data_IF_524452995886
#
_entry.id   IF_524452995886
#
_cell.length_a   1.000
_cell.length_b   1.000
_cell.length_c   1.000
_cell.angle_alpha   90.00
_cell.angle_beta   90.00
_cell.angle_gamma   90.00
#
_symmetry.space_group_name_H-M   'P 1'
#
loop_
_entity.id
_entity.type
_entity.pdbx_description
1 polymer ?
#
# COMPACT_ATOMS: atom_id res chain seq x y z
N UNK A 1 79.69 59.86 -1.33
CA UNK A 1 79.61 58.78 -1.35
C UNK A 1 78.41 57.56 -0.77
N UNK A 2 77.40 57.67 -1.00
CA UNK A 2 76.44 57.16 0.23
C UNK A 2 75.77 55.67 -0.59
N UNK A 3 76.45 54.66 0.07
CA UNK A 3 75.61 53.47 -0.58
C UNK A 3 74.44 53.14 -0.36
N UNK A 4 73.24 52.85 -0.90
CA UNK A 4 71.73 52.49 -0.65
C UNK A 4 71.42 51.44 -0.11
N UNK A 5 71.24 51.10 1.02
CA UNK A 5 70.50 49.86 2.09
C UNK A 5 70.03 49.12 1.36
N UNK A 6 69.60 47.75 0.59
CA UNK A 6 68.50 47.35 0.67
C UNK A 6 68.15 46.42 1.06
N UNK A 7 66.74 47.02 2.09
CA UNK A 7 65.83 45.97 2.70
C UNK A 7 65.21 45.10 1.95
N UNK A 8 65.64 43.42 2.13
CA UNK A 8 65.14 42.16 1.73
C UNK A 8 63.54 41.84 2.55
N UNK A 9 62.68 42.31 2.17
CA UNK A 9 61.62 41.79 2.80
C UNK A 9 61.09 40.45 2.62
N UNK A 10 61.69 39.30 3.78
CA UNK A 10 61.07 38.00 3.60
C UNK A 10 59.79 37.52 3.66
N UNK A 11 58.63 37.32 3.22
CA UNK A 11 57.38 36.74 3.13
C UNK A 11 57.68 35.48 3.47
N UNK A 12 57.23 34.98 4.63
CA UNK A 12 57.34 33.49 5.40
C UNK A 12 55.57 33.09 4.86
N UNK A 13 55.29 32.40 4.18
CA UNK A 13 53.77 31.76 3.33
C UNK A 13 54.25 30.40 4.54
N UNK A 14 52.83 31.16 5.96
CA UNK A 14 52.89 30.16 6.70
C UNK A 14 51.67 28.79 5.20
N UNK A 15 52.12 28.11 5.40
CA UNK A 15 51.32 26.67 4.25
C UNK A 15 50.51 25.96 5.87
N UNK A 16 49.61 26.29 6.17
CA UNK A 16 48.24 25.43 6.67
C UNK A 16 47.76 24.55 6.08
N UNK A 17 48.38 23.67 6.49
CA UNK A 17 47.96 22.21 6.20
C UNK A 17 46.70 21.81 6.46
N UNK A 18 45.53 21.73 6.14
CA UNK A 18 44.07 21.31 6.45
C UNK A 18 44.53 19.96 6.16
N UNK A 19 44.65 19.33 7.32
CA UNK A 19 43.72 17.99 7.40
C UNK A 19 42.87 17.65 7.03
N UNK A 20 42.29 17.14 6.28
CA UNK A 20 40.72 16.62 6.15
C UNK A 20 41.22 14.93 6.98
N UNK A 21 40.26 15.28 7.92
CA UNK A 21 39.85 14.38 8.63
C UNK A 21 38.86 13.67 7.92
N UNK A 22 39.01 12.26 7.78
CA UNK A 22 38.04 11.29 6.78
C UNK A 22 36.91 11.15 7.68
N UNK A 23 35.76 11.45 7.28
CA UNK A 23 34.16 11.48 7.89
C UNK A 23 34.28 9.67 7.42
N UNK A 24 34.52 9.57 8.61
CA UNK A 24 34.05 7.22 8.40
C UNK A 24 32.63 7.43 8.03
N UNK A 25 32.38 6.78 6.99
CA UNK A 25 31.16 6.43 6.74
C UNK A 25 30.43 5.96 8.20
N UNK A 26 29.51 6.51 9.22
CA UNK A 26 29.27 5.16 10.06
C UNK A 26 28.41 4.16 8.98
N UNK A 27 28.34 2.89 10.14
CA UNK A 27 27.14 1.79 9.55
C UNK A 27 25.93 2.77 9.46
N UNK A 28 25.33 2.03 8.46
CA UNK A 28 23.74 2.14 8.32
C UNK A 28 23.18 1.75 9.58
N UNK A 29 22.23 2.29 10.38
CA UNK A 29 21.19 2.05 11.39
C UNK A 29 20.30 1.44 11.07
N UNK A 30 20.58 0.29 11.75
CA UNK A 30 19.63 -1.04 12.34
C UNK A 30 18.13 -0.50 12.44
N UNK A 31 17.28 -0.77 11.81
CA UNK A 31 15.47 -0.36 12.43
C UNK A 31 15.13 -1.87 11.89
N UNK A 32 14.40 -2.40 12.30
CA UNK A 32 13.14 -3.31 12.17
C UNK A 32 11.49 -3.24 12.53
N UNK A 33 10.97 -4.32 12.72
CA UNK A 33 9.07 -4.08 13.19
C UNK A 33 8.84 -4.31 14.56
N UNK A 34 10.02 -4.77 15.66
CA UNK A 34 9.86 -5.48 16.93
C UNK A 34 10.90 -4.72 17.44
N UNK A 35 10.27 -5.10 18.73
CA UNK A 35 11.01 -4.62 20.23
C UNK A 35 11.84 -3.06 20.02
N UNK A 36 13.32 -2.91 20.27
CA UNK A 36 13.83 -1.54 20.75
C UNK A 36 14.08 -1.10 19.02
N UNK A 37 13.97 -1.96 18.03
CA UNK A 37 14.36 -0.85 17.08
C UNK A 37 13.08 -1.26 15.83
N UNK A 38 11.72 -0.89 16.39
CA UNK A 38 10.15 -1.56 16.28
C UNK A 38 9.62 0.23 15.48
N UNK A 39 8.72 0.29 15.23
CA UNK A 39 8.05 1.94 14.84
C UNK A 39 7.80 2.58 15.79
N UNK A 40 7.44 2.18 16.56
CA UNK A 40 7.58 3.54 18.03
C UNK A 40 8.90 3.91 18.19
N UNK A 41 9.74 3.26 18.02
CA UNK A 41 11.23 3.82 18.31
C UNK A 41 11.96 4.54 17.35
N UNK A 42 11.52 4.14 16.20
CA UNK A 42 12.14 4.80 14.72
C UNK A 42 12.45 6.37 15.18
N UNK A 43 11.97 6.83 15.35
CA UNK A 43 12.61 8.61 15.54
C UNK A 43 13.39 9.24 16.65
N UNK A 44 13.95 7.92 17.68
CA UNK A 44 14.93 7.93 18.15
C UNK A 44 16.16 7.04 18.16
N UNK A 45 16.37 6.53 16.82
CA UNK A 45 17.16 5.21 16.76
C UNK A 45 18.79 6.08 15.79
N UNK A 46 18.15 7.55 15.69
CA UNK A 46 19.02 8.64 14.87
C UNK A 46 18.72 9.75 14.27
N UNK A 47 18.82 11.43 14.53
CA UNK A 47 18.63 12.45 14.22
C UNK A 47 18.08 12.15 12.56
N UNK A 48 18.50 11.31 11.51
CA UNK A 48 17.90 11.83 10.04
C UNK A 48 16.53 10.85 9.85
N UNK A 49 16.03 10.00 11.29
CA UNK A 49 15.55 9.57 11.45
C UNK A 49 13.90 9.86 11.73
N UNK A 50 14.28 11.17 12.54
CA UNK A 50 13.35 12.30 13.31
C UNK A 50 11.86 12.16 13.13
N UNK A 51 11.51 12.52 11.53
CA UNK A 51 10.10 12.46 10.89
C UNK A 51 9.17 11.60 11.61
N UNK A 52 10.22 10.77 11.64
CA UNK A 52 9.16 9.16 12.11
C UNK A 52 8.33 9.48 13.24
N UNK A 53 8.84 10.00 14.13
CA UNK A 53 7.89 10.40 15.56
C UNK A 53 7.26 12.17 15.17
N UNK A 54 8.09 12.54 14.81
CA UNK A 54 7.82 14.35 15.00
C UNK A 54 6.76 14.87 13.03
N UNK A 55 6.84 14.04 12.45
CA UNK A 55 6.43 14.04 11.12
C UNK A 55 5.01 14.52 11.44
N UNK A 56 4.04 15.60 10.77
CA UNK A 56 2.54 15.44 10.52
C UNK A 56 1.69 14.76 9.32
N UNK A 57 2.71 14.78 8.25
CA UNK A 57 2.18 13.90 7.24
C UNK A 57 2.40 12.39 7.40
N UNK A 58 2.05 11.47 8.12
CA UNK A 58 2.79 10.57 8.58
C UNK A 58 2.26 8.90 7.65
N UNK A 59 2.57 8.13 7.30
CA UNK A 59 1.68 6.70 6.90
C UNK A 59 2.24 6.06 7.04
N UNK A 60 1.23 4.38 7.50
CA UNK A 60 0.67 5.12 6.42
C UNK A 60 -1.08 5.32 7.30
N UNK A 61 -1.88 5.43 7.00
CA UNK A 61 -3.20 6.12 7.73
C UNK A 61 -4.75 4.92 7.89
N UNK A 62 -5.31 5.11 8.77
CA UNK A 62 -7.03 4.88 8.49
C UNK A 62 -7.83 5.72 7.79
N UNK A 63 -8.18 5.12 6.36
CA UNK A 63 -9.02 5.47 5.96
C UNK A 63 -10.16 5.37 6.05
N UNK A 64 -10.83 6.67 6.46
CA UNK A 64 -12.69 6.55 6.77
C UNK A 64 -13.08 6.84 5.35
N UNK A 65 -14.86 6.37 5.55
CA UNK A 65 -15.58 6.30 4.30
C UNK A 65 -15.86 7.41 4.39
N UNK A 66 -15.38 8.64 3.22
CA UNK A 66 -15.21 9.82 2.76
C UNK A 66 -16.87 9.69 1.44
N UNK A 67 -17.07 10.86 1.56
CA UNK A 67 -17.98 11.39 0.07
C UNK A 67 -16.97 11.42 -1.13
N UNK A 68 -17.03 11.09 -2.31
CA UNK A 68 -16.67 11.23 -3.03
C UNK A 68 -16.04 12.73 -3.82
N UNK A 69 -15.34 12.76 -3.59
CA UNK A 69 -14.21 14.20 -4.20
C UNK A 69 -13.88 13.29 -5.58
N UNK A 70 -13.87 14.51 -6.55
CA UNK A 70 -13.41 14.28 -8.35
C UNK A 70 -12.12 14.35 -8.14
N UNK A 71 -11.23 13.69 -7.94
CA UNK A 71 -9.92 13.48 -7.80
C UNK A 71 -9.51 13.38 -9.56
N UNK A 72 -8.18 13.59 -9.38
CA UNK A 72 -7.36 13.21 -10.89
C UNK A 72 -7.45 11.97 -11.73
N UNK A 73 -8.21 11.88 -12.53
CA UNK A 73 -8.15 10.37 -13.19
C UNK A 73 -6.03 10.19 -13.23
N UNK A 74 -6.17 8.30 -12.90
CA UNK A 74 -5.00 7.74 -12.78
C UNK A 74 -4.76 6.90 -13.71
N UNK A 75 -4.08 6.69 -14.88
CA UNK A 75 -3.52 6.38 -15.94
C UNK A 75 -1.91 5.51 -15.94
N UNK A 76 -2.53 4.29 -16.19
CA UNK A 76 -1.48 3.28 -16.05
C UNK A 76 -0.72 2.50 -17.33
N UNK A 77 0.43 2.67 -17.77
CA UNK A 77 1.01 2.34 -18.56
C UNK A 77 2.04 1.28 -18.57
N UNK A 78 2.10 0.40 -17.53
CA UNK A 78 2.83 -0.87 -17.21
C UNK A 78 3.09 -1.87 -18.29
N UNK A 79 4.40 -2.01 -18.30
CA UNK A 79 4.86 -3.09 -19.50
C UNK A 79 5.75 -4.31 -18.64
N UNK A 80 5.72 -5.60 -18.90
CA UNK A 80 6.23 -6.43 -18.04
C UNK A 80 7.86 -6.19 -18.52
N UNK A 81 8.10 -6.62 -17.44
CA UNK A 81 9.85 -6.38 -16.34
C UNK A 81 10.21 -7.65 -16.57
N UNK A 82 11.69 -7.87 -16.38
CA UNK A 82 12.47 -8.98 -15.70
C UNK A 82 12.32 -9.25 -14.37
N UNK A 83 11.75 -9.91 -13.86
CA UNK A 83 12.02 -10.25 -12.37
C UNK A 83 13.64 -9.99 -11.81
N UNK A 84 13.97 -9.16 -11.23
CA UNK A 84 15.00 -8.58 -10.54
C UNK A 84 14.30 -8.54 -8.98
N UNK A 85 14.44 -9.43 -8.09
CA UNK A 85 13.91 -9.70 -6.84
C UNK A 85 14.79 -9.95 -5.65
N UNK A 86 14.48 -9.29 -4.50
CA UNK A 86 15.61 -8.94 -3.48
C UNK A 86 14.65 -9.29 -2.43
N UNK A 87 14.97 -9.90 -1.54
CA UNK A 87 14.86 -9.83 0.07
C UNK A 87 15.49 -8.86 0.68
N UNK A 88 15.29 -7.90 1.08
CA UNK A 88 16.00 -6.64 1.89
C UNK A 88 16.34 -6.36 3.24
N UNK A 89 15.78 -7.89 3.73
CA UNK A 89 15.15 -7.36 5.17
C UNK A 89 14.70 -7.14 6.19
N UNK A 90 13.37 -6.48 5.38
CA UNK A 90 12.46 -5.82 5.64
C UNK A 90 11.14 -5.96 4.64
N UNK A 91 11.28 -6.39 3.26
CA UNK A 91 10.25 -6.92 2.93
C UNK A 91 11.01 -7.68 1.67
N UNK A 92 9.94 -8.24 0.45
CA UNK A 92 10.29 -8.73 -0.67
C UNK A 92 9.71 -7.77 -1.33
N UNK A 93 11.29 -7.44 -2.06
CA UNK A 93 10.82 -6.28 -3.54
C UNK A 93 11.06 -6.79 -4.82
N UNK A 94 10.65 -6.14 -5.80
CA UNK A 94 10.98 -6.33 -7.07
C UNK A 94 10.96 -5.30 -7.82
N UNK A 95 12.66 -5.09 -8.53
CA UNK A 95 12.92 -3.31 -9.09
C UNK A 95 12.54 -3.84 -10.39
N UNK A 96 11.75 -2.65 -10.89
CA UNK A 96 11.26 -2.42 -12.44
C UNK A 96 11.86 -1.65 -13.39
N UNK A 97 12.17 -2.70 -14.18
CA UNK A 97 12.73 -1.65 -15.29
C UNK A 97 12.32 -0.52 -16.11
N UNK A 98 12.58 0.42 -16.39
CA UNK A 98 12.37 1.79 -16.87
C UNK A 98 11.18 1.65 -17.96
N UNK A 99 10.50 2.86 -17.70
CA UNK A 99 9.37 2.61 -19.34
C UNK A 99 8.00 2.57 -18.53
N UNK A 100 7.68 1.90 -17.44
CA UNK A 100 6.37 1.75 -16.93
C UNK A 100 6.08 2.95 -16.29
N UNK A 101 4.95 3.54 -16.33
CA UNK A 101 4.10 5.07 -15.77
C UNK A 101 3.00 4.69 -14.86
N UNK A 102 2.60 6.17 -14.31
CA UNK A 102 1.89 6.48 -13.68
C UNK A 102 1.18 7.90 -13.80
N UNK A 103 0.44 7.82 -14.81
CA UNK A 103 -0.09 9.40 -14.93
C UNK A 103 -0.98 9.83 -13.79
N UNK A 104 -0.60 10.83 -13.12
CA UNK A 104 -1.69 11.34 -11.96
C UNK A 104 -2.29 13.13 -11.73
N UNK A 105 -2.71 13.54 -12.33
CA UNK A 105 -3.11 15.14 -12.71
C UNK A 105 -2.34 15.94 -13.43
N UNK A 106 -1.78 15.52 -14.39
CA UNK A 106 -0.88 15.71 -15.15
C UNK A 106 0.74 15.67 -15.05
N UNK A 107 1.30 14.84 -13.39
CA UNK A 107 1.88 14.57 -13.50
C UNK A 107 2.89 12.93 -13.57
N UNK A 108 3.86 12.75 -14.42
CA UNK A 108 4.24 11.40 -15.11
C UNK A 108 4.97 10.96 -13.99
N UNK A 109 4.70 9.80 -13.48
CA UNK A 109 5.94 8.78 -12.38
C UNK A 109 6.36 7.46 -12.97
N UNK A 110 7.40 7.47 -13.13
CA UNK A 110 7.84 5.80 -13.55
C UNK A 110 8.13 5.07 -12.69
N UNK A 111 7.82 3.94 -12.22
CA UNK A 111 7.60 2.85 -11.85
C UNK A 111 9.32 2.22 -11.63
N UNK A 112 9.57 2.55 -10.34
CA UNK A 112 10.76 1.75 -9.83
C UNK A 112 10.64 0.78 -8.99
N UNK A 113 10.01 -0.01 -8.20
CA UNK A 113 9.45 -1.06 -7.37
C UNK A 113 8.56 -1.40 -7.35
N UNK A 114 8.43 -2.33 -6.76
CA UNK A 114 7.28 -2.92 -5.73
C UNK A 114 7.17 -3.87 -4.70
N UNK A 115 7.03 -3.55 -3.58
CA UNK A 115 7.38 -4.19 -2.25
C UNK A 115 5.95 -5.15 -1.70
N UNK A 116 5.70 -5.80 -0.78
CA UNK A 116 4.57 -6.62 -0.07
C UNK A 116 5.04 -6.53 1.22
N UNK A 117 3.81 -6.25 2.59
CA UNK A 117 3.43 -6.37 3.74
C UNK A 117 2.66 -7.13 3.98
N UNK A 118 2.84 -8.35 5.10
CA UNK A 118 1.70 -8.49 5.88
C UNK A 118 1.60 -8.28 7.29
N UNK A 119 0.88 -7.76 7.93
CA UNK A 119 -0.67 -7.54 6.98
C UNK A 119 -0.82 -5.92 6.58
N UNK A 120 -1.84 -5.35 5.66
CA UNK A 120 -1.87 -4.00 5.27
C UNK A 120 -1.22 -3.00 6.20
N UNK A 121 -0.75 -2.04 5.50
CA UNK A 121 -0.31 -1.09 6.70
C UNK A 121 -1.29 0.41 6.67
N UNK A 122 -2.13 0.24 5.49
CA UNK A 122 -3.64 0.89 5.59
C UNK A 122 -4.39 0.16 6.25
N UNK A 123 -5.64 0.90 7.02
CA UNK A 123 -6.60 0.39 7.23
C UNK A 123 -8.01 1.23 6.87
N UNK A 124 -8.77 0.40 6.52
CA UNK A 124 -9.94 1.20 5.58
C UNK A 124 -11.29 1.01 7.17
N UNK A 125 -11.75 2.03 7.17
CA UNK A 125 -12.38 1.80 8.51
C UNK A 125 -11.79 1.14 9.47
N UNK A 126 -10.68 1.38 10.09
CA UNK A 126 -9.88 0.76 10.90
C UNK A 126 -9.92 -0.83 10.98
N UNK A 127 -10.04 -1.50 9.65
CA UNK A 127 -9.45 -2.51 9.61
C UNK A 127 -8.68 -2.94 8.36
N UNK A 128 -7.93 -4.14 8.95
CA UNK A 128 -7.07 -4.39 8.22
C UNK A 128 -7.25 -5.00 7.43
N UNK A 129 -6.57 -5.46 6.00
CA UNK A 129 -6.13 -6.74 4.84
C UNK A 129 -5.22 -7.91 5.61
N UNK A 130 -5.50 -8.85 4.70
CA UNK A 130 -4.34 -9.83 5.05
C UNK A 130 -2.77 -9.30 4.81
N UNK A 131 -2.88 -8.64 3.84
CA UNK A 131 -1.35 -8.04 2.82
C UNK A 131 -1.99 -6.46 2.39
N UNK A 132 -0.80 -5.93 2.29
CA UNK A 132 -0.71 -4.57 1.01
C UNK A 132 0.21 -4.58 0.09
N UNK A 133 0.32 -4.42 -1.12
CA UNK A 133 1.47 -4.15 -2.14
C UNK A 133 1.52 -2.50 -2.90
N UNK A 134 2.77 -2.28 -2.34
CA UNK A 134 3.28 -1.04 -3.20
C UNK A 134 3.77 -0.73 -3.56
N UNK A 135 2.94 0.26 -5.07
CA UNK A 135 4.11 -0.02 -6.18
C UNK A 135 4.67 1.59 -5.89
N UNK A 136 6.02 1.70 -6.21
CA UNK A 136 6.95 2.70 -5.73
C UNK A 136 6.92 3.62 -6.66
N UNK A 137 6.91 4.75 -7.63
CA UNK A 137 7.03 5.69 -8.75
C UNK A 137 7.80 7.10 -8.24
N UNK A 138 8.82 7.43 -8.81
CA UNK A 138 9.36 8.45 -9.10
C UNK A 138 9.27 9.17 -10.23
N UNK A 139 9.02 10.60 -10.27
CA UNK A 139 8.86 11.76 -11.53
C UNK A 139 10.62 12.73 -11.29
N UNK A 140 10.79 12.85 -12.74
CA UNK A 140 12.06 13.61 -13.28
C UNK A 140 12.40 14.72 -12.22
N UNK A 141 11.88 15.05 -11.45
CA UNK A 141 12.49 15.80 -10.26
C UNK A 141 12.60 15.11 -8.62
N UNK A 142 12.28 13.91 -9.04
CA UNK A 142 12.60 12.83 -7.58
C UNK A 142 11.23 12.95 -6.74
N UNK A 143 9.99 13.83 -6.76
CA UNK A 143 8.82 13.44 -5.88
C UNK A 143 8.43 11.85 -6.20
N UNK A 144 7.73 11.04 -4.95
CA UNK A 144 7.63 9.69 -5.01
C UNK A 144 5.87 10.13 -5.07
N UNK A 145 5.44 9.03 -5.63
CA UNK A 145 4.52 8.25 -5.83
C UNK A 145 3.89 7.17 -5.47
N UNK A 146 2.99 7.12 -4.41
CA UNK A 146 2.91 5.43 -4.75
C UNK A 146 1.76 5.15 -4.35
N UNK A 147 1.44 4.02 -5.58
CA UNK A 147 -0.11 2.95 -4.84
C UNK A 147 0.13 1.79 -4.58
N UNK A 148 -0.81 2.01 -3.72
CA UNK A 148 -1.17 0.82 -2.78
C UNK A 148 -2.32 -0.06 -3.15
N UNK A 149 -2.02 -1.71 -3.28
CA UNK A 149 -3.04 -2.69 -3.43
C UNK A 149 -3.55 -3.17 -2.67
N UNK A 150 -4.88 -3.18 -1.93
CA UNK A 150 -5.19 -4.11 -0.69
C UNK A 150 -5.73 -5.66 -0.82
N UNK A 151 -5.09 -6.14 -0.33
CA UNK A 151 -5.17 -8.05 -0.58
C UNK A 151 -5.23 -8.48 0.31
N UNK A 152 -6.74 -9.20 -0.40
CA UNK A 152 -7.87 -10.03 0.84
C UNK A 152 -7.35 -11.61 0.69
N UNK A 153 -7.60 -12.69 1.46
CA UNK A 153 -7.94 -14.10 1.53
C UNK A 153 -9.05 -14.64 0.64
N UNK A 154 -8.57 -15.57 -0.65
CA UNK A 154 -9.75 -15.88 -1.53
C UNK A 154 -9.27 -16.63 -2.61
N UNK A 155 -9.53 -16.30 -3.89
CA UNK A 155 -9.33 -17.03 -4.97
C UNK A 155 -7.58 -16.92 -5.20
N UNK A 156 -7.27 -18.09 -6.04
CA UNK A 156 -5.75 -17.98 -6.47
C UNK A 156 -5.60 -17.13 -7.51
N UNK A 157 -4.60 -16.36 -7.34
CA UNK A 157 -4.27 -15.30 -8.24
C UNK A 157 -3.08 -15.75 -8.69
N UNK A 158 -2.99 -15.83 -10.47
CA UNK A 158 -2.06 -15.92 -10.99
C UNK A 158 -1.02 -15.43 -11.44
N UNK A 159 -1.28 -13.81 -11.20
CA UNK A 159 -0.61 -13.11 -11.61
C UNK A 159 0.90 -12.67 -10.75
N UNK A 160 0.32 -13.22 -9.49
CA UNK A 160 1.66 -12.76 -8.29
C UNK A 160 2.38 -14.34 -8.04
N UNK A 161 1.86 -15.19 -8.87
CA UNK A 161 2.49 -16.41 -8.95
C UNK A 161 4.18 -16.39 -8.99
N UNK A 162 4.50 -15.43 -10.11
CA UNK A 162 6.03 -15.94 -10.73
C UNK A 162 6.69 -14.83 -9.68
N UNK A 163 6.04 -13.80 -8.99
CA UNK A 163 6.71 -13.20 -7.53
C UNK A 163 6.90 -13.97 -6.52
N UNK A 164 6.36 -14.76 -6.17
CA UNK A 164 5.57 -15.65 -4.97
C UNK A 164 6.53 -16.99 -4.69
N UNK A 165 6.64 -17.12 -6.36
CA UNK A 165 7.52 -18.83 -6.15
C UNK A 165 8.84 -17.84 -6.18
N UNK A 166 9.84 -16.98 -6.22
CA UNK A 166 10.53 -16.67 -6.55
C UNK A 166 11.41 -15.53 -5.35
N UNK A 167 10.86 -15.81 -4.36
CA UNK A 167 10.89 -14.71 -2.85
C UNK A 167 12.19 -15.50 -2.32
N UNK A 168 13.45 -14.31 -2.42
CA UNK A 168 14.55 -15.23 -1.33
C UNK A 168 14.24 -15.25 -0.21
N UNK A 169 14.93 -16.72 0.24
CA UNK A 169 14.01 -16.84 1.87
C UNK A 169 15.21 -16.11 2.59
N UNK A 170 16.51 -15.97 2.39
CA UNK A 170 17.55 -15.18 3.22
C UNK A 170 17.81 -13.61 2.60
N UNK A 171 18.07 -12.31 3.62
CA UNK A 171 18.59 -11.17 2.90
C UNK A 171 19.85 -11.22 2.32
N UNK A 172 20.09 -10.85 0.92
CA UNK A 172 21.24 -10.32 0.05
C UNK A 172 20.66 -9.53 -0.87
N UNK A 173 21.75 -9.45 -1.97
CA UNK A 173 21.53 -8.91 -3.63
C UNK A 173 20.47 -8.91 -4.55
N UNK A 174 19.54 -8.38 -5.13
CA UNK A 174 18.91 -8.72 -5.92
C UNK A 174 19.48 -9.71 -7.19
N UNK A 175 18.27 -10.50 -7.45
CA UNK A 175 18.09 -11.78 -8.03
C UNK A 175 17.50 -11.35 -9.68
N UNK A 176 18.23 -11.43 -10.69
CA UNK A 176 17.38 -11.81 -11.76
C UNK A 176 16.92 -12.73 -11.89
N UNK A 177 15.70 -13.39 -12.25
CA UNK A 177 15.63 -14.72 -12.88
C UNK A 177 15.05 -14.77 -14.04
N UNK A 178 16.37 -15.40 -14.25
CA UNK A 178 16.52 -16.04 -16.02
C UNK A 178 14.83 -16.29 -16.51
N UNK A 179 14.30 -15.82 -18.03
CA UNK A 179 13.00 -16.02 -18.14
C UNK A 179 11.75 -15.67 -17.70
N UNK A 180 12.04 -15.02 -16.52
CA UNK A 180 10.37 -15.06 -15.71
C UNK A 180 10.07 -13.12 -15.41
N UNK A 181 8.98 -12.67 -16.32
CA UNK A 181 8.72 -11.47 -15.73
C UNK A 181 7.11 -11.77 -15.18
N UNK A 182 7.67 -10.16 -14.41
CA UNK A 182 6.50 -9.53 -13.77
C UNK A 182 5.65 -8.45 -14.76
N UNK A 183 4.40 -8.18 -14.59
CA UNK A 183 3.59 -7.50 -15.18
C UNK A 183 2.92 -6.68 -14.13
N UNK A 184 3.25 -5.80 -13.33
CA UNK A 184 2.42 -4.73 -12.53
C UNK A 184 1.00 -4.46 -12.95
N UNK A 185 1.05 -4.16 -14.37
CA UNK A 185 -0.72 -4.03 -14.48
C UNK A 185 -1.81 -5.03 -13.99
N UNK A 186 -1.16 -6.11 -14.32
CA UNK A 186 -2.06 -7.33 -13.44
C UNK A 186 -1.81 -7.50 -12.14
N UNK A 187 -1.23 -6.75 -11.75
CA UNK A 187 -1.05 -7.25 -9.57
C UNK A 187 -2.40 -5.92 -9.86
N UNK A 188 -2.68 -5.04 -10.40
CA UNK A 188 -3.86 -4.34 -10.09
C UNK A 188 -5.82 -5.13 -10.24
N UNK A 189 -6.21 -4.16 -8.79
CA UNK A 189 -7.71 -4.51 -9.24
C UNK A 189 -8.31 -4.23 -11.13
N UNK A 190 -10.04 -4.64 -10.95
CA UNK A 190 -10.14 -4.30 -12.60
C UNK A 190 -11.17 -2.85 -12.10
N UNK A 191 -11.43 -2.79 -10.55
CA UNK A 191 -11.91 -1.55 -10.74
C UNK A 191 -10.73 -0.82 -9.90
N UNK A 192 -10.67 -0.03 -10.23
CA UNK A 192 -9.69 1.47 -9.95
C UNK A 192 -9.68 2.22 -9.37
N UNK A 193 -11.07 2.75 -8.77
CA UNK A 193 -11.34 3.52 -7.07
C UNK A 193 -10.25 3.53 -6.55
N UNK A 194 -10.13 5.03 -6.19
CA UNK A 194 -8.95 4.85 -4.77
C UNK A 194 -9.21 6.46 -3.96
N UNK A 195 -8.82 6.33 -2.78
CA UNK A 195 -8.43 7.21 -2.06
C UNK A 195 -6.93 8.22 -2.15
N UNK A 196 -6.95 9.33 -2.19
CA UNK A 196 -5.83 10.06 -2.17
C UNK A 196 -5.26 11.17 -1.07
N UNK A 197 -4.13 10.74 -0.49
CA UNK A 197 -4.05 12.29 0.45
C UNK A 197 -2.28 11.92 0.01
N UNK A 198 -2.03 12.88 0.67
CA UNK A 198 -0.25 13.53 1.23
C UNK A 198 0.17 12.81 2.59
N UNK A 199 1.27 11.99 2.30
CA UNK A 199 1.75 10.94 3.22
C UNK A 199 3.29 11.18 3.04
N UNK A 200 3.39 10.18 3.62
CA UNK A 200 5.11 10.09 4.02
C UNK A 200 5.66 8.32 3.46
N UNK A 201 7.30 7.85 3.25
CA UNK A 201 7.52 6.47 3.39
C UNK A 201 7.10 6.01 4.47
N UNK A 202 6.60 4.63 4.65
CA UNK A 202 6.25 4.41 5.57
C UNK A 202 7.42 3.35 6.86
N UNK A 203 8.68 3.43 5.97
CA UNK A 203 10.07 3.02 6.63
C UNK A 203 11.00 4.21 6.83
N UNK A 204 11.59 4.02 7.67
CA UNK A 204 12.74 5.26 7.73
C UNK A 204 13.91 5.79 6.76
N UNK A 205 13.77 6.51 6.33
CA UNK A 205 13.36 7.72 7.20
C UNK A 205 12.07 8.23 7.69
N UNK A 206 11.19 7.93 7.12
CA UNK A 206 9.97 8.66 6.96
C UNK A 206 9.35 9.93 6.69
N UNK A 207 10.52 9.84 5.55
CA UNK A 207 10.69 11.15 4.48
C UNK A 207 9.06 11.24 4.26
N UNK A 208 8.30 12.83 4.54
CA UNK A 208 7.18 13.49 4.25
C UNK A 208 6.95 13.78 2.60
N UNK A 209 6.28 14.17 1.79
CA UNK A 209 5.39 15.21 0.19
C UNK A 209 5.60 13.57 -0.61
N UNK A 210 5.04 12.45 -0.16
CA UNK A 210 4.80 11.59 -0.81
C UNK A 210 3.12 11.21 -1.30
N UNK A 211 3.17 11.24 -2.74
CA UNK A 211 1.73 11.32 -3.28
C UNK A 211 0.84 9.64 -2.97
N UNK A 212 0.23 9.12 -2.56
CA UNK A 212 -0.74 8.12 -1.61
C UNK A 212 -1.62 8.13 -3.10
N UNK A 213 -1.91 6.89 -3.23
CA UNK A 213 -3.38 6.12 -4.28
C UNK A 213 -3.69 4.86 -3.78
N UNK A 214 -4.29 4.65 -2.49
CA UNK A 214 -4.70 3.55 -2.05
C UNK A 214 -6.13 3.16 -2.54
N UNK A 215 -6.24 2.18 -3.60
CA UNK A 215 -7.08 1.66 -4.41
C UNK A 215 -8.26 1.08 -3.82
N UNK A 216 -9.67 1.08 -3.83
CA UNK A 216 -10.65 0.96 -2.72
C UNK A 216 -11.05 -0.81 -2.88
N UNK A 217 -10.58 -1.46 -4.15
CA UNK A 217 -10.95 -2.43 -4.27
C UNK A 217 -9.79 -3.54 -4.32
N UNK A 218 -10.11 -3.97 -2.98
CA UNK A 218 -9.20 -5.34 -3.07
C UNK A 218 -8.76 -6.44 -4.23
N UNK A 219 -7.62 -7.22 -4.17
CA UNK A 219 -7.30 -8.25 -4.89
C UNK A 219 -7.06 -9.32 -3.73
N UNK A 220 -7.66 -10.56 -4.38
CA UNK A 220 -7.82 -11.84 -3.77
C UNK A 220 -6.33 -12.22 -3.78
N UNK A 221 -6.12 -13.23 -2.93
CA UNK A 221 -4.72 -14.13 -2.91
C UNK A 221 -5.54 -15.09 -2.01
N UNK A 222 -4.67 -16.29 -2.78
CA UNK A 222 -5.38 -17.81 -1.86
C UNK A 222 -4.30 -17.37 -0.72
N UNK A 223 -5.07 -18.07 0.30
CA UNK A 223 -4.62 -18.59 1.79
C UNK A 223 -3.33 -19.26 1.66
N UNK A 224 -3.02 -19.89 0.71
CA UNK A 224 -1.56 -20.52 0.36
C UNK A 224 -0.54 -19.48 -0.32
N UNK A 225 -0.92 -18.53 -0.85
CA UNK A 225 -0.04 -17.51 -1.30
C UNK A 225 -0.08 -16.62 -0.26
N UNK A 226 -0.80 -16.01 0.60
CA UNK A 226 -1.11 -15.14 1.76
C UNK A 226 0.56 -15.89 2.42
N UNK A 227 0.26 -16.84 2.86
CA UNK A 227 1.16 -17.98 4.17
C UNK A 227 2.32 -17.82 3.25
N UNK A 228 2.44 -17.94 2.28
CA UNK A 228 4.05 -18.01 1.21
C UNK A 228 4.92 -16.80 1.56
N UNK A 229 4.21 -15.58 1.57
CA UNK A 229 4.61 -14.46 1.82
C UNK A 229 4.88 -14.27 3.32
N UNK A 230 3.90 -14.57 4.33
CA UNK A 230 3.80 -14.39 5.70
C UNK A 230 5.10 -15.41 6.58
N UNK A 231 5.64 -16.75 5.95
CA UNK A 231 6.23 -17.54 6.04
C UNK A 231 7.34 -16.97 5.88
N UNK A 232 7.94 -15.52 5.43
CA UNK A 232 8.96 -14.80 5.55
C UNK A 232 9.16 -13.34 6.18
N UNK A 233 7.58 -12.60 6.06
CA UNK A 233 7.57 -11.36 6.82
C UNK A 233 5.92 -11.61 7.28
N UNK A 234 5.72 -12.32 8.25
CA UNK A 234 4.26 -12.01 9.37
C UNK A 234 3.97 -10.66 9.66
N UNK A 235 4.85 -9.48 10.22
CA UNK A 235 4.74 -8.64 10.98
C UNK A 235 5.67 -7.26 10.02
N UNK A 236 6.03 -7.19 8.72
CA UNK A 236 6.70 -5.91 8.60
C UNK A 236 5.74 -4.71 7.77
N UNK A 237 4.95 -4.39 8.88
CA UNK A 237 4.18 -3.14 8.45
C UNK A 237 4.20 -2.06 9.65
N UNK A 238 3.91 -1.08 9.30
CA UNK A 238 4.27 0.22 10.26
C UNK A 238 2.67 0.66 10.62
N UNK A 239 2.40 0.84 12.17
CA UNK A 239 1.07 1.16 12.84
C UNK A 239 0.34 2.57 11.86
N UNK A 240 -1.08 2.53 12.43
CA UNK A 240 -1.33 3.95 11.28
C UNK A 240 -1.12 4.82 12.09
N UNK A 241 -0.79 6.44 11.23
CA UNK A 241 -0.55 7.14 11.85
C UNK A 241 -1.65 8.32 12.01
N UNK A 242 -1.34 9.42 12.71
CA UNK A 242 -2.47 10.24 12.87
C UNK A 242 -2.67 11.29 11.69
N UNK A 243 -3.96 11.27 11.35
CA UNK A 243 -4.52 11.89 10.40
C UNK A 243 -4.00 13.49 10.24
N UNK A 244 -4.08 14.17 11.54
CA UNK A 244 -4.40 15.44 11.95
C UNK A 244 -5.37 16.00 10.64
N UNK A 245 -5.14 16.93 10.30
CA UNK A 245 -5.76 18.37 9.61
C UNK A 245 -6.04 17.68 8.10
N UNK A 246 -4.97 16.44 7.66
CA UNK A 246 -5.11 15.77 6.70
C UNK A 246 -6.71 15.63 5.91
N UNK A 247 -7.12 15.77 5.07
CA UNK A 247 -8.40 15.57 3.83
C UNK A 247 -7.80 14.31 2.90
N UNK A 248 -8.70 13.68 2.55
CA UNK A 248 -8.82 12.25 1.69
C UNK A 248 -9.54 13.17 0.08
N UNK A 249 -9.20 12.51 -0.86
CA UNK A 249 -10.04 12.55 -1.79
C UNK A 249 -10.25 11.25 -2.20
N UNK A 250 -11.68 10.69 -2.91
CA UNK A 250 -11.83 9.60 -3.55
C UNK A 250 -12.07 9.70 -5.03
N UNK A 251 -11.67 8.94 -5.45
CA UNK A 251 -12.79 8.74 -6.69
C UNK A 251 -14.16 7.91 -6.64
N UNK A 252 -14.75 8.93 -8.12
CA UNK A 252 -16.58 7.90 -8.24
C UNK A 252 -15.96 6.65 -8.56
N UNK A 253 -16.42 5.82 -8.18
CA UNK A 253 -16.79 4.82 -9.16
C UNK A 253 -17.38 4.85 -10.00
N UNK A 254 -15.77 4.82 -11.20
CA UNK A 254 -16.52 4.35 -12.48
C UNK A 254 -17.73 3.35 -12.91
N UNK A 255 -18.89 3.45 -13.47
CA UNK A 255 -19.55 2.39 -13.62
C UNK A 255 -18.42 1.40 -15.19
N UNK A 256 -18.93 0.46 -15.24
CA UNK A 256 -17.95 -0.67 -15.61
C UNK A 256 -18.35 -0.37 -16.96
N UNK A 257 -17.06 0.42 -17.72
CA UNK A 257 -17.31 0.99 -19.41
C UNK A 257 -17.72 -1.43 -19.29
N UNK A 258 -18.88 -0.69 -20.40
CA UNK A 258 -19.58 -1.85 -21.03
C UNK A 258 -18.80 -2.66 -22.08
N UNK A 259 -18.74 -3.25 -22.06
CA UNK A 259 -17.91 -3.94 -23.24
C UNK A 259 -18.65 -4.03 -24.51
N UNK A 260 -18.06 -3.44 -25.28
CA UNK A 260 -18.50 -3.34 -26.65
C UNK A 260 -19.62 -4.18 -27.02
N UNK A 261 -21.20 -4.07 -27.09
CA UNK A 261 -22.06 -5.03 -27.56
C UNK A 261 -22.07 -5.53 -28.76
N UNK A 262 -21.36 -6.74 -28.90
CA UNK A 262 -21.43 -7.92 -30.36
C UNK A 262 -23.19 -7.45 -29.95
N UNK A 263 -23.03 -6.66 -31.33
CA UNK A 263 -24.26 -6.45 -32.15
C UNK A 263 -25.27 -7.35 -32.65
N UNK A 264 -26.46 -8.09 -31.99
CA UNK A 264 -27.40 -8.58 -32.60
C UNK A 264 -27.87 -7.53 -33.52
N UNK A 265 -28.58 -8.63 -34.30
CA UNK A 265 -29.50 -7.59 -34.97
C UNK A 265 -30.54 -7.02 -34.77
N UNK A 266 -30.74 -5.75 -35.49
CA UNK A 266 -32.09 -5.47 -34.94
C UNK A 266 -33.64 -5.82 -34.92
N UNK A 267 -34.12 -5.60 -34.06
CA UNK A 267 -35.72 -5.44 -34.28
C UNK A 267 -36.35 -4.95 -34.52
N UNK A 268 -37.52 -4.34 -35.21
CA UNK A 268 -37.98 -3.03 -35.77
C UNK A 268 -39.01 -2.78 -34.94
N UNK A 269 -38.82 -1.43 -34.68
CA UNK A 269 -39.72 -0.30 -33.92
C UNK A 269 -41.15 -0.59 -34.36
N UNK A 270 -42.28 -1.17 -33.44
CA UNK A 270 -43.49 -1.12 -34.01
C UNK A 270 -44.67 -0.35 -33.23
N UNK A 271 -45.30 0.56 -33.24
CA UNK A 271 -45.74 1.47 -32.50
C UNK A 271 -47.03 1.32 -31.82
N UNK A 272 -47.09 1.74 -30.09
CA UNK A 272 -48.20 1.97 -29.63
C UNK A 272 -49.50 0.90 -28.91
N UNK A 273 -49.76 0.92 -27.54
CA UNK A 273 -50.81 1.12 -27.24
C UNK A 273 -50.85 1.48 -25.66
N UNK A 274 -50.95 2.90 -25.55
CA UNK A 274 -51.76 3.45 -24.29
C UNK A 274 -52.82 2.44 -23.67
N UNK A 275 -52.64 1.82 -22.52
CA UNK A 275 -54.46 1.58 -21.83
C UNK A 275 -54.18 1.60 -20.34
N UNK A 276 -55.17 2.65 -19.61
CA UNK A 276 -54.72 2.89 -18.17
C UNK A 276 -55.64 2.21 -17.14
N UNK A 277 -55.31 2.26 -16.42
CA UNK A 277 -56.73 2.17 -15.07
C UNK A 277 -56.51 0.79 -14.21
N UNK A 278 -56.18 0.65 -13.30
CA UNK A 278 -57.34 -0.31 -12.24
C UNK A 278 -56.80 -0.71 -10.83
N UNK A 279 -57.25 0.50 -9.88
CA UNK A 279 -57.32 -0.01 -8.75
C UNK A 279 -58.06 -0.89 -8.50
N UNK A 280 -57.71 -1.82 -7.47
CA UNK A 280 -58.31 -2.28 -6.39
C UNK A 280 -57.79 -2.61 -4.97
N UNK A 281 -58.63 -2.15 -4.07
CA UNK A 281 -57.70 -2.07 -2.49
C UNK A 281 -59.42 -3.59 -2.55
N UNK A 282 -59.29 -4.40 -1.64
CA UNK A 282 -59.76 -5.14 -0.25
C UNK A 282 -58.82 -5.69 0.53
N UNK A 283 -59.27 -5.23 1.76
CA UNK A 283 -59.06 -5.39 3.50
C UNK A 283 -59.86 -6.83 3.79
N UNK A 284 -59.53 -6.92 4.95
CA UNK A 284 -60.47 -7.90 6.02
C UNK A 284 -59.76 -9.42 6.24
N UNK A 285 -59.67 -10.03 7.11
CA UNK A 285 -58.96 -9.49 8.79
C UNK A 285 -59.04 -10.99 9.17
N UNK A 286 -58.58 -10.82 10.62
CA UNK A 286 -58.64 -11.49 11.48
C UNK A 286 -59.11 -13.39 11.83
N UNK A 287 -58.05 -13.64 12.42
CA UNK A 287 -57.99 -15.26 13.05
C UNK A 287 -57.20 -15.39 14.22
N UNK A 288 -57.16 -15.07 15.50
CA UNK A 288 -56.59 -15.69 16.43
C UNK A 288 -57.16 -16.55 17.14
N UNK A 289 -56.29 -17.58 17.36
CA UNK A 289 -56.81 -18.30 18.75
C UNK A 289 -55.15 -19.04 19.68
N UNK A 290 -55.71 -18.99 20.71
CA UNK A 290 -54.68 -19.42 21.55
C UNK A 290 -54.94 -20.70 22.24
N UNK A 291 -53.88 -21.56 22.61
CA UNK A 291 -54.25 -22.52 23.39
C UNK A 291 -52.72 -22.85 24.27
N UNK A 292 -51.75 -22.63 25.16
CA UNK A 292 -51.65 -23.02 26.37
C UNK A 292 -50.78 -24.32 26.55
N UNK A 293 -49.89 -24.22 27.06
CA UNK A 293 -49.66 -25.18 28.51
C UNK A 293 -48.98 -26.40 28.33
N UNK A 294 -48.13 -26.82 29.12
CA UNK A 294 -47.18 -27.37 30.29
C UNK A 294 -46.06 -27.35 30.05
N UNK A 295 -45.90 -26.76 31.25
CA UNK A 295 -45.14 -27.76 32.63
C UNK A 295 -44.38 -29.01 32.16
N UNK A 296 -42.84 -28.83 32.92
CA UNK A 296 -42.19 -30.36 33.43
C UNK A 296 -40.80 -30.24 34.06
N UNK A 297 -40.59 -29.87 34.64
CA UNK A 297 -39.28 -29.88 35.78
C UNK A 297 -39.68 -31.24 36.50
N UNK A 298 -38.74 -32.05 37.24
CA UNK A 298 -37.06 -31.65 37.26
C UNK A 298 -35.62 -32.66 37.72
N UNK A 299 -35.06 -32.19 37.80
CA UNK A 299 -34.18 -32.40 38.61
C UNK A 299 -33.74 -34.33 38.55
N UNK A 300 -32.65 -34.56 38.66
CA UNK A 300 -31.26 -34.98 40.05
C UNK A 300 -29.49 -35.22 39.30
N UNK A 301 -28.75 -34.66 39.29
CA UNK A 301 -28.36 -34.45 40.60
C UNK A 301 -26.62 -36.10 40.66
N UNK A 302 -25.76 -35.94 41.12
CA UNK A 302 -24.26 -36.50 40.96
C UNK A 302 -23.59 -37.38 40.41
N UNK A 303 -22.45 -37.58 40.37
CA UNK A 303 -21.49 -37.07 41.38
C UNK A 303 -20.03 -37.51 40.98
N UNK A 304 -18.96 -36.88 41.00
CA UNK A 304 -17.64 -36.86 42.25
C UNK A 304 -17.25 -38.12 40.97
N UNK A 305 -15.84 -38.66 40.46
CA UNK A 305 -14.73 -38.34 41.41
C UNK A 305 -13.75 -38.57 40.69
N UNK A 306 -12.35 -37.80 41.20
CA UNK A 306 -10.99 -38.13 41.25
C UNK A 306 -10.42 -39.37 40.70
N UNK A 307 -8.96 -38.53 39.98
CA UNK A 307 -7.47 -39.76 39.99
C UNK A 307 -7.28 -40.25 38.52
N UNK A 308 -6.69 -40.15 37.87
CA UNK A 308 -4.99 -39.89 38.67
C UNK A 308 -4.20 -39.14 37.82
#
# INVERSE_FOLDING_TARGET
MSKPFRNTIVLALLFSCLVAVPVGASDPVHWGYDGDIGPEHWGALTPEFAACAEGREQSPVNIPATAPVNPPELRFDYRPSAINIVNNGHSIQVNYEPGSTLEAGGAVYELVQFHLHGLSEHTLNGAYTDMELHLVHKDAAGHIAVVAVMIEGGAHNPSYEAVLANMPAEEGDPLTVPGTMANASQLLPAEQSYYRYNGSLTTPPCTEGVAWFVLATPVELSTAQIAAFRSLYDHNYRPVQPLYERTFLRSASLPPTGLPGTGGPGAAAGPGILLAMGLCLLAIALGATRQTSERGRPASRRGCDRRQ
#
